data_IF_207490224705
#
_entry.id   IF_207490224705
#
_cell.length_a   1.000
_cell.length_b   1.000
_cell.length_c   1.000
_cell.angle_alpha   90.00
_cell.angle_beta   90.00
_cell.angle_gamma   90.00
#
_symmetry.space_group_name_H-M   'P 1'
#
loop_
_entity.id
_entity.type
_entity.pdbx_description
1 polymer ?
#
# COMPACT_ATOMS: atom_id res chain seq x y z
N UNK A 1 -19.64 26.88 -29.61
CA UNK A 1 -18.03 26.46 -28.16
C UNK A 1 -17.28 25.34 -29.07
N UNK A 2 -16.28 25.54 -29.81
CA UNK A 2 -16.16 24.48 -30.59
C UNK A 2 -15.42 23.13 -29.55
N UNK A 3 -15.95 21.96 -29.47
CA UNK A 3 -15.39 20.61 -29.28
C UNK A 3 -14.24 20.45 -29.79
N UNK A 4 -13.36 20.43 -29.01
CA UNK A 4 -11.97 20.01 -29.11
C UNK A 4 -12.31 18.60 -28.96
N UNK A 5 -11.99 17.87 -29.85
CA UNK A 5 -11.89 16.57 -30.39
C UNK A 5 -10.48 16.06 -30.16
N UNK A 6 -10.10 15.81 -28.59
CA UNK A 6 -8.71 15.13 -28.22
C UNK A 6 -8.75 13.93 -29.00
N UNK A 7 -8.03 13.82 -29.79
CA UNK A 7 -7.79 12.40 -30.31
C UNK A 7 -7.80 10.80 -29.28
N UNK A 8 -8.70 10.90 -29.02
CA UNK A 8 -9.03 9.29 -28.09
C UNK A 8 -9.58 8.36 -29.05
N UNK A 9 -9.69 8.50 -31.00
CA UNK A 9 -10.20 7.53 -31.16
C UNK A 9 -9.50 6.39 -31.93
N UNK A 10 -8.12 5.97 -32.00
CA UNK A 10 -7.45 5.41 -32.31
C UNK A 10 -6.69 4.20 -31.10
N UNK A 11 -6.62 4.33 -29.78
CA UNK A 11 -6.01 3.73 -28.77
C UNK A 11 -7.34 3.31 -28.06
N UNK A 12 -8.46 3.05 -28.08
CA UNK A 12 -9.49 2.47 -27.20
C UNK A 12 -9.06 1.12 -26.54
N UNK A 13 -7.85 0.37 -27.33
CA UNK A 13 -7.49 -0.78 -27.05
C UNK A 13 -6.92 -1.03 -26.01
N UNK A 14 -6.07 -0.17 -25.62
CA UNK A 14 -4.24 -0.01 -24.24
C UNK A 14 -4.76 0.25 -23.32
N UNK A 15 -5.98 1.54 -23.14
CA UNK A 15 -6.77 1.59 -21.95
C UNK A 15 -7.31 0.28 -21.00
N UNK A 16 -7.96 -0.06 -21.95
CA UNK A 16 -8.62 -1.55 -21.28
C UNK A 16 -7.72 -2.85 -20.78
N UNK A 17 -6.34 -2.46 -21.44
CA UNK A 17 -5.20 -3.32 -21.30
C UNK A 17 -4.91 -3.08 -19.82
N UNK A 18 -4.34 -1.86 -19.92
CA UNK A 18 -4.21 -1.25 -18.58
C UNK A 18 -4.74 -1.71 -17.29
N UNK A 19 -6.04 -1.30 -17.42
CA UNK A 19 -7.66 -1.36 -16.29
C UNK A 19 -7.30 -2.47 -15.90
N UNK A 20 -6.82 -3.75 -16.96
CA UNK A 20 -6.81 -5.23 -16.50
C UNK A 20 -5.77 -5.28 -15.68
N UNK A 21 -4.51 -4.86 -16.11
CA UNK A 21 -3.43 -5.03 -15.16
C UNK A 21 -3.55 -4.24 -13.85
N UNK A 22 -3.69 -3.12 -13.80
CA UNK A 22 -4.22 -2.63 -12.67
C UNK A 22 -5.24 -3.33 -11.76
N UNK A 23 -6.20 -4.22 -11.93
CA UNK A 23 -6.84 -4.81 -11.14
C UNK A 23 -6.48 -6.00 -10.96
N UNK A 24 -5.47 -7.03 -11.71
CA UNK A 24 -4.66 -7.88 -11.08
C UNK A 24 -3.82 -7.54 -9.76
N UNK A 25 -2.53 -6.18 -10.35
CA UNK A 25 -2.24 -5.55 -9.21
C UNK A 25 -2.51 -5.17 -8.20
N UNK A 26 -3.71 -4.76 -7.99
CA UNK A 26 -4.52 -4.61 -7.00
C UNK A 26 -4.69 -5.88 -6.24
N UNK A 27 -5.59 -6.64 -6.97
CA UNK A 27 -5.82 -7.74 -6.55
C UNK A 27 -5.17 -8.89 -5.72
N UNK A 28 -3.37 -8.91 -6.09
CA UNK A 28 -2.40 -9.24 -5.72
C UNK A 28 -2.01 -8.45 -4.14
N UNK A 29 -1.99 -7.45 -4.53
CA UNK A 29 -2.01 -6.58 -2.92
C UNK A 29 -2.44 -6.38 -2.19
N UNK A 30 -3.99 -6.57 -2.23
CA UNK A 30 -4.74 -6.91 -1.62
C UNK A 30 -4.80 -8.26 -0.47
N UNK A 31 -4.56 -9.29 -1.39
CA UNK A 31 -4.19 -10.69 -0.85
C UNK A 31 -2.79 -10.59 -0.33
N UNK A 32 -1.74 -10.36 -0.44
CA UNK A 32 -0.57 -9.80 0.19
C UNK A 32 -0.80 -9.02 1.50
N UNK A 33 -1.41 -8.03 1.52
CA UNK A 33 -1.79 -6.84 2.85
C UNK A 33 -2.77 -8.15 3.50
N UNK A 34 -3.50 -8.72 3.29
CA UNK A 34 -4.58 -9.28 4.32
C UNK A 34 -3.68 -10.75 4.86
N UNK A 35 -2.86 -11.38 4.45
CA UNK A 35 -1.92 -12.33 4.58
C UNK A 35 -0.67 -11.48 5.86
N UNK A 36 -0.38 -10.46 4.92
CA UNK A 36 0.61 -9.61 6.53
C UNK A 36 -0.36 -9.02 7.69
N UNK A 37 -1.62 -8.88 7.20
CA UNK A 37 -2.10 -8.36 8.57
C UNK A 37 -2.67 -9.51 9.54
N UNK A 38 -2.86 -10.87 8.85
CA UNK A 38 -3.43 -11.99 9.63
C UNK A 38 -2.03 -12.31 10.24
N UNK A 39 -0.87 -11.80 9.84
CA UNK A 39 0.65 -12.51 10.39
C UNK A 39 0.94 -11.83 11.13
N UNK A 40 0.99 -10.37 10.79
CA UNK A 40 1.12 -9.33 12.28
C UNK A 40 0.21 -9.79 13.34
N UNK A 41 -1.36 -9.95 13.28
CA UNK A 41 -2.03 -10.12 14.25
C UNK A 41 -1.96 -11.78 15.02
N UNK A 42 -1.27 -12.82 14.60
CA UNK A 42 -0.72 -13.46 15.02
C UNK A 42 0.45 -13.47 15.95
N UNK A 43 1.65 -12.73 15.27
CA UNK A 43 2.87 -12.27 15.64
C UNK A 43 2.72 -11.89 17.26
N UNK A 44 1.50 -10.82 16.98
CA UNK A 44 0.94 -9.73 18.05
C UNK A 44 0.35 -10.64 19.29
N UNK A 45 -0.06 -11.51 19.32
CA UNK A 45 -0.68 -12.77 20.36
C UNK A 45 0.36 -13.51 20.27
N UNK A 46 1.20 -14.01 19.67
CA UNK A 46 2.43 -14.57 20.09
C UNK A 46 3.71 -14.04 20.87
N UNK A 47 3.75 -12.48 21.20
CA UNK A 47 4.50 -11.69 22.12
C UNK A 47 4.51 -11.70 23.13
N UNK A 48 3.29 -12.00 24.07
CA UNK A 48 2.91 -12.64 25.37
C UNK A 48 3.95 -13.62 26.23
N UNK A 49 4.26 -14.65 25.25
CA UNK A 49 5.22 -16.08 25.12
C UNK A 49 6.34 -15.93 24.51
N UNK A 50 6.52 -14.87 24.07
CA UNK A 50 8.04 -14.09 23.42
C UNK A 50 9.22 -14.47 24.20
N UNK A 51 10.36 -15.31 24.19
CA UNK A 51 11.44 -15.19 24.88
C UNK A 51 12.66 -14.71 24.27
N UNK A 52 13.31 -14.30 24.79
CA UNK A 52 14.93 -13.75 24.36
C UNK A 52 15.66 -14.42 23.92
N UNK A 53 16.05 -14.85 22.25
CA UNK A 53 16.37 -15.78 21.92
C UNK A 53 18.01 -16.23 22.46
N UNK A 54 18.46 -15.42 22.88
CA UNK A 54 20.28 -15.58 23.26
C UNK A 54 20.33 -15.69 25.22
N UNK A 55 19.37 -15.66 25.66
CA UNK A 55 19.05 -15.78 27.25
C UNK A 55 18.45 -16.72 27.33
N UNK A 56 17.15 -17.19 26.56
CA UNK A 56 16.02 -18.00 26.97
C UNK A 56 15.01 -17.44 28.16
N UNK A 57 15.06 -16.07 28.35
CA UNK A 57 13.97 -15.97 29.31
C UNK A 57 12.77 -15.27 28.68
N UNK A 58 11.81 -14.72 29.85
CA UNK A 58 10.83 -14.12 29.14
C UNK A 58 11.39 -12.67 28.86
N UNK A 59 11.16 -12.46 27.81
CA UNK A 59 11.35 -10.64 26.90
C UNK A 59 11.55 -9.57 28.38
N UNK A 60 12.26 -8.65 28.35
CA UNK A 60 11.92 -7.39 29.31
C UNK A 60 10.72 -6.59 28.75
N UNK A 61 9.76 -6.28 30.34
CA UNK A 61 8.52 -5.79 29.56
C UNK A 61 8.85 -4.13 28.73
N UNK A 62 9.92 -3.71 28.92
CA UNK A 62 10.22 -3.21 28.43
C UNK A 62 10.37 -3.33 26.40
N UNK A 63 10.58 -4.59 26.19
CA UNK A 63 10.87 -4.90 24.80
C UNK A 63 9.67 -5.16 24.28
N UNK A 64 9.01 -5.95 25.31
CA UNK A 64 7.84 -6.06 25.03
C UNK A 64 6.93 -5.02 24.69
N UNK A 65 6.98 -3.87 25.22
CA UNK A 65 6.00 -2.99 24.72
C UNK A 65 6.64 -2.04 23.74
N UNK A 66 7.59 -1.86 23.34
CA UNK A 66 8.07 -1.65 22.10
C UNK A 66 7.53 -2.68 21.24
N UNK A 67 7.85 -3.92 21.05
CA UNK A 67 7.67 -4.48 20.10
C UNK A 67 5.86 -4.94 19.64
N UNK A 68 5.10 -4.77 20.82
CA UNK A 68 3.34 -4.50 20.26
C UNK A 68 3.19 -2.99 20.33
N UNK A 69 4.16 -1.95 20.59
CA UNK A 69 3.68 -1.01 19.93
C UNK A 69 3.89 -0.63 18.40
N UNK A 70 5.03 -1.25 17.69
CA UNK A 70 5.55 -1.39 16.31
C UNK A 70 4.71 -2.21 15.86
N UNK A 71 4.15 -3.33 16.26
CA UNK A 71 3.08 -4.23 15.46
C UNK A 71 1.95 -3.41 15.70
N UNK A 72 1.09 -2.74 16.51
CA UNK A 72 -0.13 -2.40 16.69
C UNK A 72 0.29 -1.15 15.10
N UNK A 73 1.44 0.13 15.36
CA UNK A 73 1.87 0.61 14.23
C UNK A 73 1.56 0.13 12.85
N UNK A 74 2.12 -1.24 12.66
CA UNK A 74 2.26 -1.79 11.71
C UNK A 74 0.55 -2.49 10.91
N UNK A 75 -0.24 -3.11 12.15
CA UNK A 75 -1.71 -3.69 11.84
C UNK A 75 -2.12 -2.16 11.68
N UNK A 76 -2.35 -0.54 11.82
CA UNK A 76 -3.25 0.44 11.61
C UNK A 76 -2.58 1.03 10.19
N UNK A 77 -1.14 0.57 9.75
CA UNK A 77 -0.38 1.48 8.61
C UNK A 77 -0.71 0.16 7.11
N UNK A 78 -0.88 -1.00 7.73
CA UNK A 78 -1.47 -2.06 6.80
C UNK A 78 -2.80 -1.59 6.28
N UNK A 79 -3.81 -1.29 7.53
CA UNK A 79 -5.50 -1.26 7.12
C UNK A 79 -5.67 0.03 6.36
N UNK A 80 -4.71 0.97 6.67
CA UNK A 80 -4.35 2.44 5.55
C UNK A 80 -4.38 1.47 4.52
N UNK A 81 -3.44 1.17 4.13
CA UNK A 81 -2.91 0.95 2.71
C UNK A 81 -3.84 -0.38 1.88
N UNK A 82 -5.15 -1.09 2.85
CA UNK A 82 -6.04 -2.30 2.16
C UNK A 82 -6.95 -0.90 1.83
N UNK A 83 -6.99 0.06 2.44
CA UNK A 83 -8.08 1.11 1.99
C UNK A 83 -7.90 1.60 0.81
N UNK A 84 -6.46 2.05 0.78
CA UNK A 84 -5.84 2.74 -0.47
C UNK A 84 -5.85 2.07 -1.25
N UNK A 85 -6.04 0.29 -1.26
CA UNK A 85 -5.38 -0.83 -2.53
C UNK A 85 -6.81 -0.69 -2.79
N UNK A 86 -7.85 -1.02 -2.08
CA UNK A 86 -9.21 -1.20 -2.43
C UNK A 86 -10.04 0.07 -3.15
N UNK A 87 -9.58 1.42 -2.87
CA UNK A 87 -9.95 1.80 -3.88
C UNK A 87 -9.09 2.59 -5.06
N UNK A 88 -8.14 2.27 -5.05
CA UNK A 88 -7.21 1.87 -6.44
C UNK A 88 -8.14 1.00 -7.03
N UNK A 89 -8.36 -0.22 -6.82
CA UNK A 89 -9.18 -1.31 -7.33
C UNK A 89 -10.67 -0.60 -7.97
N UNK A 90 -11.24 0.15 -6.80
CA UNK A 90 -12.18 0.75 -7.81
C UNK A 90 -12.15 1.88 -8.77
N UNK A 91 -11.44 2.63 -8.97
CA UNK A 91 -11.27 3.26 -9.84
C UNK A 91 -10.66 2.84 -11.04
N UNK A 92 -9.67 1.57 -10.93
CA UNK A 92 -9.53 0.65 -12.12
C UNK A 92 -10.91 0.26 -12.63
N UNK A 93 -11.49 -0.28 -12.08
CA UNK A 93 -13.17 -0.50 -12.35
C UNK A 93 -13.94 0.84 -13.12
N UNK A 94 -13.51 2.19 -12.50
CA UNK A 94 -14.34 3.00 -13.24
C UNK A 94 -13.20 3.67 -14.42
N UNK A 95 -12.63 2.87 -14.64
CA UNK A 95 -11.94 3.35 -15.87
C UNK A 95 -12.19 2.16 -16.67
N UNK A 96 -11.99 0.77 -16.52
CA UNK A 96 -12.92 -0.16 -17.52
C UNK A 96 -14.13 0.15 -17.79
N UNK A 97 -14.86 0.60 -16.42
CA UNK A 97 -16.26 1.00 -17.19
C UNK A 97 -16.12 2.35 -18.20
N UNK A 98 -15.59 3.63 -17.58
CA UNK A 98 -15.51 4.44 -18.62
C UNK A 98 -15.10 4.34 -20.16
N UNK A 99 -13.62 3.53 -20.67
CA UNK A 99 -13.73 2.46 -21.33
C UNK A 99 -14.53 1.77 -22.51
N UNK A 100 -15.40 1.14 -21.79
CA UNK A 100 -16.38 -0.14 -22.58
C UNK A 100 -17.45 1.44 -22.94
N UNK A 101 -18.27 2.06 -21.99
CA UNK A 101 -18.98 2.96 -22.22
C UNK A 101 -18.60 4.33 -23.16
N UNK A 102 -17.63 4.30 -23.34
CA UNK A 102 -17.15 5.62 -24.14
C UNK A 102 -17.20 6.59 -23.39
N UNK A 103 -17.36 6.95 -21.94
CA UNK A 103 -17.51 7.81 -21.34
C UNK A 103 -16.32 8.64 -20.89
N UNK A 104 -15.86 9.73 -21.69
CA UNK A 104 -14.84 10.82 -21.20
C UNK A 104 -14.55 10.92 -19.60
N UNK A 105 -15.97 11.51 -19.22
CA UNK A 105 -16.05 12.18 -17.64
C UNK A 105 -15.13 10.90 -17.11
N UNK A 106 -15.55 9.71 -17.15
CA UNK A 106 -15.15 8.42 -16.12
C UNK A 106 -13.37 8.38 -16.52
N UNK A 107 -13.32 8.23 -17.89
CA UNK A 107 -11.58 8.05 -17.98
C UNK A 107 -10.60 9.15 -17.12
N UNK A 108 -11.22 10.82 -17.75
CA UNK A 108 -11.05 12.15 -17.13
C UNK A 108 -11.00 11.65 -15.57
N UNK A 109 -11.71 10.92 -14.94
CA UNK A 109 -11.67 11.17 -13.26
C UNK A 109 -10.50 10.54 -13.41
N UNK A 110 -10.41 8.95 -13.46
CA UNK A 110 -9.27 7.90 -13.48
C UNK A 110 -7.94 8.88 -13.77
N UNK A 111 -7.72 9.49 -14.57
CA UNK A 111 -6.47 10.13 -14.66
C UNK A 111 -6.19 11.39 -13.76
N UNK A 112 -7.13 12.00 -13.70
CA UNK A 112 -6.96 13.23 -12.41
C UNK A 112 -6.58 12.09 -10.90
N UNK A 113 -7.20 11.16 -10.98
CA UNK A 113 -6.67 10.18 -10.04
C UNK A 113 -5.45 9.69 -9.70
N UNK A 114 -5.16 9.00 -10.86
CA UNK A 114 -3.61 8.28 -11.39
C UNK A 114 -2.24 9.50 -10.82
N UNK A 115 -2.83 10.78 -11.56
CA UNK A 115 -1.80 12.17 -11.47
C UNK A 115 -1.80 12.30 -9.95
N UNK A 116 -2.40 12.48 -9.34
CA UNK A 116 -2.78 12.51 -7.89
C UNK A 116 -1.64 11.96 -6.74
N UNK A 117 -2.33 10.63 -7.19
CA UNK A 117 -1.34 9.18 -6.51
C UNK A 117 0.35 9.54 -7.06
N UNK A 118 0.82 10.04 -8.66
CA UNK A 118 2.16 10.12 -8.85
C UNK A 118 2.43 11.00 -8.25
N UNK A 119 2.10 12.30 -8.00
CA UNK A 119 2.37 13.37 -7.44
C UNK A 119 2.79 13.31 -5.75
N UNK A 120 2.32 12.31 -5.21
CA UNK A 120 1.62 11.64 -3.86
C UNK A 120 3.20 10.80 -3.43
N UNK A 121 3.34 10.21 -4.61
CA UNK A 121 4.26 8.94 -4.42
C UNK A 121 5.58 9.60 -3.76
N UNK A 122 6.51 9.87 -4.23
CA UNK A 122 7.25 10.91 -4.15
C UNK A 122 7.52 11.45 -2.58
N UNK A 123 6.99 11.50 -2.33
CA UNK A 123 6.60 12.49 -0.89
C UNK A 123 6.55 11.44 0.22
N UNK A 124 5.85 9.75 -0.31
CA UNK A 124 5.66 9.15 0.73
C UNK A 124 7.23 8.49 1.00
N UNK A 125 8.08 8.19 -0.23
CA UNK A 125 9.20 8.03 -0.05
C UNK A 125 10.41 8.79 0.70
N UNK A 126 10.12 10.24 0.84
CA UNK A 126 10.90 10.87 1.74
C UNK A 126 10.67 10.74 3.16
N UNK A 127 8.91 10.95 3.52
CA UNK A 127 8.97 10.19 4.70
C UNK A 127 8.96 8.93 5.51
N UNK A 128 9.27 8.19 4.69
CA UNK A 128 9.76 6.74 4.71
C UNK A 128 11.08 7.20 5.15
N UNK A 129 12.17 7.76 4.68
CA UNK A 129 13.47 7.75 4.36
C UNK A 129 13.59 8.72 6.18
N UNK A 130 12.81 10.17 6.22
CA UNK A 130 13.18 10.65 7.18
C UNK A 130 12.03 10.34 8.07
N UNK A 131 12.06 9.00 8.68
CA UNK A 131 11.17 8.44 9.53
C UNK A 131 12.84 6.88 10.12
N UNK A 132 13.61 6.60 9.02
CA UNK A 132 14.17 5.69 9.35
C UNK A 132 15.55 6.33 10.18
N UNK A 133 15.70 7.84 9.44
CA UNK A 133 17.15 8.49 10.07
C UNK A 133 16.67 9.06 11.36
N UNK A 134 15.45 8.91 12.31
CA UNK A 134 15.53 8.90 13.57
C UNK A 134 15.19 7.74 14.42
N UNK A 135 16.21 6.82 14.13
CA UNK A 135 16.22 5.75 15.02
C UNK A 135 18.01 5.12 14.83
N UNK A 136 18.97 6.04 15.31
CA UNK A 136 20.86 5.72 15.07
C UNK A 136 20.46 4.22 14.56
N UNK A 137 21.20 3.93 14.04
CA UNK A 137 22.14 2.21 14.24
C UNK A 137 22.74 2.50 15.43
N UNK A 138 21.47 0.98 16.43
CA UNK A 138 22.10 0.45 17.25
C UNK A 138 22.43 -1.05 17.22
N UNK A 139 22.32 -1.98 16.32
CA UNK A 139 21.90 -3.21 16.37
C UNK A 139 21.85 -4.17 15.05
N UNK A 140 23.07 -3.54 14.24
CA UNK A 140 23.44 -4.48 12.71
C UNK A 140 24.64 -4.66 12.92
N UNK A 141 25.58 -4.10 13.60
CA UNK A 141 26.96 -4.00 13.13
C UNK A 141 27.81 -4.44 14.71
N UNK A 142 27.21 -5.37 15.38
CA UNK A 142 27.79 -6.40 16.31
C UNK A 142 27.47 -7.99 16.24
N UNK A 143 27.30 -8.54 15.00
CA UNK A 143 26.73 -9.80 14.40
C UNK A 143 27.93 -10.35 13.30
N UNK A 144 28.86 -9.27 12.91
CA UNK A 144 30.04 -10.01 12.12
C UNK A 144 31.18 -9.74 12.77
#
# INVERSE_FOLDING_TARGET
MEEKQICCCGSSGWTRVIGWFQIIGAVMAIILLVILLVGSTVLRASVDSARDPKTNQPLSPEEMRTMKAALTGAIVGGIVLLILATFSFIMAIVLLRGSYNRNPRQIHAWMVYTVICLILSPLEQFFYEGAVINKPCALILNAI
#
